data_IF_607799026076
#
_entry.id   IF_607799026076
#
_cell.length_a   1.000
_cell.length_b   1.000
_cell.length_c   1.000
_cell.angle_alpha   90.00
_cell.angle_beta   90.00
_cell.angle_gamma   90.00
#
_symmetry.space_group_name_H-M   'P 1'
#
loop_
_entity.id
_entity.type
_entity.pdbx_description
1 polymer ?
#
# COMPACT_ATOMS: atom_id res chain seq x y z
N UNK A 1 -7.42 4.72 18.45
CA UNK A 1 -8.49 3.58 17.12
C UNK A 1 -8.32 4.17 16.00
N UNK A 2 -8.35 5.29 15.63
CA UNK A 2 -7.72 6.04 13.93
C UNK A 2 -7.05 4.28 13.42
N UNK A 3 -5.66 4.94 13.95
CA UNK A 3 -4.55 4.43 13.65
C UNK A 3 -4.16 2.93 13.92
N UNK A 4 -5.13 2.28 14.56
CA UNK A 4 -5.23 0.69 14.47
C UNK A 4 -6.39 0.18 13.13
N UNK A 5 -7.64 1.52 13.32
CA UNK A 5 -7.72 0.66 11.59
C UNK A 5 -7.42 1.27 10.40
N UNK A 6 -6.38 2.15 10.25
CA UNK A 6 -5.45 2.14 8.98
C UNK A 6 -4.73 1.44 9.11
N UNK A 7 -3.71 0.68 10.12
CA UNK A 7 -3.19 -0.62 10.18
C UNK A 7 -3.84 -1.98 9.53
N UNK A 8 -5.28 -1.99 10.09
CA UNK A 8 -5.45 -2.92 9.74
C UNK A 8 -5.97 -3.40 8.23
N UNK A 9 -6.66 -2.03 7.86
CA UNK A 9 -6.95 -2.26 6.05
C UNK A 9 -5.70 -2.45 5.33
N UNK A 10 -4.63 -1.52 5.95
CA UNK A 10 -3.62 -1.75 5.19
C UNK A 10 -2.88 -3.44 5.19
N UNK A 11 -2.88 -4.01 6.50
CA UNK A 11 -2.85 -5.44 7.10
C UNK A 11 -3.33 -5.90 6.23
N UNK A 12 -5.07 -6.10 5.71
CA UNK A 12 -6.10 -6.89 5.29
C UNK A 12 -5.76 -6.54 4.05
N UNK A 13 -5.37 -5.68 3.00
CA UNK A 13 -5.01 -5.35 1.53
C UNK A 13 -3.73 -6.10 1.33
N UNK A 14 -2.80 -6.04 2.34
CA UNK A 14 -1.61 -7.19 1.95
C UNK A 14 -1.22 -8.12 2.23
N UNK A 15 -2.55 -8.67 2.91
CA UNK A 15 -2.89 -10.32 3.35
C UNK A 15 -3.47 -10.91 1.96
N UNK A 16 -4.44 -10.27 1.14
CA UNK A 16 -5.16 -10.19 0.14
C UNK A 16 -4.07 -10.50 -1.44
N UNK A 17 -3.21 -9.65 -1.31
CA UNK A 17 -2.37 -9.09 -2.30
C UNK A 17 -1.62 -10.67 -2.34
N UNK A 18 -1.16 -11.01 -0.61
CA UNK A 18 -0.08 -12.29 -0.54
C UNK A 18 -0.72 -13.56 -0.85
N UNK A 19 -1.88 -13.54 -0.77
CA UNK A 19 -3.01 -14.78 -1.37
C UNK A 19 -3.44 -14.96 -2.58
N UNK A 20 -3.43 -13.15 -3.32
CA UNK A 20 -3.52 -13.82 -4.58
C UNK A 20 -2.66 -13.84 -5.51
N UNK A 21 -1.30 -13.20 -4.79
CA UNK A 21 -0.11 -13.89 -5.44
C UNK A 21 -0.04 -15.27 -5.36
N UNK A 22 0.14 -15.97 -4.41
CA UNK A 22 -0.17 -17.36 -4.08
C UNK A 22 -0.98 -17.95 -4.88
N UNK A 23 -2.18 -17.79 -5.17
CA UNK A 23 -3.10 -18.52 -6.23
C UNK A 23 -2.15 -18.33 -7.33
N UNK A 24 -1.84 -17.13 -8.12
CA UNK A 24 -1.26 -16.71 -9.54
C UNK A 24 -0.22 -17.86 -9.72
N UNK A 25 0.79 -17.83 -8.73
CA UNK A 25 1.65 -18.73 -8.60
C UNK A 25 0.98 -20.06 -9.01
N UNK A 26 0.41 -20.79 -8.10
CA UNK A 26 -0.18 -21.87 -8.81
C UNK A 26 -0.62 -22.44 -10.13
N UNK A 27 -1.62 -21.22 -10.38
CA UNK A 27 -2.14 -21.15 -11.21
C UNK A 27 -1.58 -21.46 -12.46
N UNK A 28 -0.48 -20.94 -12.60
CA UNK A 28 0.72 -20.49 -13.69
C UNK A 28 2.03 -21.69 -13.52
N UNK A 29 1.78 -22.61 -12.62
CA UNK A 29 2.77 -23.45 -12.19
C UNK A 29 4.18 -22.78 -12.06
N UNK A 30 4.15 -21.34 -11.75
CA UNK A 30 5.38 -20.59 -11.37
C UNK A 30 5.65 -20.19 -10.16
N UNK A 31 5.13 -21.54 -8.87
CA UNK A 31 5.56 -21.01 -7.59
C UNK A 31 6.89 -20.88 -7.36
N UNK A 32 7.74 -20.06 -7.25
CA UNK A 32 8.89 -19.35 -6.91
C UNK A 32 8.72 -18.80 -5.65
N UNK A 33 9.99 -19.78 -4.18
CA UNK A 33 9.69 -19.57 -3.27
C UNK A 33 10.57 -18.17 -3.03
N UNK A 34 11.52 -18.33 -3.85
CA UNK A 34 12.24 -16.58 -3.41
C UNK A 34 11.45 -15.62 -3.67
N UNK A 35 10.98 -15.78 -4.65
CA UNK A 35 9.66 -14.07 -5.41
C UNK A 35 8.55 -13.77 -4.87
N UNK A 36 8.38 -15.15 -3.53
CA UNK A 36 7.27 -14.93 -2.40
C UNK A 36 8.17 -14.36 -1.00
N UNK A 37 9.06 -14.28 -1.09
CA UNK A 37 9.59 -14.21 -0.09
C UNK A 37 10.17 -12.28 0.28
N UNK A 38 10.19 -12.48 -1.24
CA UNK A 38 10.24 -11.10 -1.93
C UNK A 38 9.13 -9.80 -2.08
N UNK A 39 7.95 -11.00 -2.29
CA UNK A 39 6.95 -10.14 -1.86
C UNK A 39 6.60 -9.61 -0.82
N UNK A 40 6.70 -11.23 -0.07
CA UNK A 40 6.16 -10.69 1.79
C UNK A 40 7.22 -9.65 2.12
N UNK A 41 8.59 -9.88 2.17
CA UNK A 41 8.82 -8.43 2.44
C UNK A 41 8.82 -7.07 2.26
N UNK A 42 8.10 -6.94 1.00
CA UNK A 42 7.85 -6.14 0.69
C UNK A 42 6.88 -5.45 2.09
N UNK A 43 5.76 -6.33 1.47
CA UNK A 43 4.49 -6.35 2.29
C UNK A 43 4.51 -5.70 3.73
N UNK A 44 5.64 -6.67 4.58
CA UNK A 44 6.33 -6.17 5.73
C UNK A 44 6.63 -4.63 5.46
N UNK A 45 7.81 -4.16 4.74
CA UNK A 45 8.07 -3.13 4.65
C UNK A 45 6.81 -1.84 4.46
N UNK A 46 6.06 -1.80 3.95
CA UNK A 46 4.54 -1.41 3.35
C UNK A 46 4.06 -0.93 4.95
N UNK A 47 3.76 -1.97 5.33
CA UNK A 47 2.98 -2.10 7.14
C UNK A 47 4.52 -1.07 7.72
N UNK A 48 5.48 -1.57 7.91
CA UNK A 48 6.37 -0.93 8.77
C UNK A 48 6.25 0.49 8.31
N UNK A 49 6.23 1.07 7.07
CA UNK A 49 6.04 2.46 6.67
C UNK A 49 4.67 3.20 7.18
N UNK A 50 3.52 2.53 7.31
CA UNK A 50 2.53 3.15 7.59
C UNK A 50 2.57 3.06 8.95
N UNK A 51 3.16 2.49 10.05
CA UNK A 51 3.33 2.17 11.36
C UNK A 51 4.29 3.48 11.74
N UNK A 52 5.03 3.64 10.56
CA UNK A 52 5.88 4.27 10.72
C UNK A 52 5.33 6.14 10.79
N UNK A 53 4.59 6.15 9.64
CA UNK A 53 4.06 7.12 9.53
C UNK A 53 2.77 7.82 10.59
N UNK A 54 1.91 6.73 11.29
CA UNK A 54 1.06 6.82 12.50
C UNK A 54 2.01 7.38 13.68
N UNK A 55 3.10 6.76 13.89
CA UNK A 55 4.03 7.54 14.50
C UNK A 55 4.39 8.98 14.51
N UNK A 56 4.72 9.54 13.16
CA UNK A 56 5.29 10.30 12.83
C UNK A 56 4.14 11.46 13.22
N UNK A 57 2.91 10.98 13.00
CA UNK A 57 1.94 11.82 13.27
C UNK A 57 1.51 12.32 14.66
N UNK A 58 1.62 11.19 15.73
CA UNK A 58 1.28 11.35 17.31
C UNK A 58 2.91 12.73 17.81
N UNK A 59 3.75 12.15 16.45
CA UNK A 59 5.04 13.22 17.25
C UNK A 59 5.08 14.28 16.99
N UNK A 60 4.07 14.84 15.51
CA UNK A 60 4.34 15.90 15.08
C UNK A 60 3.03 17.16 15.90
N UNK A 61 2.17 16.17 16.22
CA UNK A 61 0.91 16.25 17.27
C UNK A 61 1.75 16.99 18.47
N UNK A 62 2.47 16.22 19.31
CA UNK A 62 3.51 16.54 20.74
C UNK A 62 4.24 17.62 20.72
N UNK A 63 5.10 17.94 19.13
CA UNK A 63 5.46 19.11 18.71
C UNK A 63 4.61 20.62 18.62
N UNK A 64 3.62 20.23 18.27
CA UNK A 64 2.52 21.15 17.86
C UNK A 64 2.45 21.89 19.19
N UNK A 65 2.04 21.38 20.29
CA UNK A 65 1.50 21.43 21.72
C UNK A 65 3.08 22.25 22.40
N UNK A 66 4.93 21.58 22.20
CA UNK A 66 5.19 22.07 22.34
C UNK A 66 5.70 24.11 21.93
N UNK A 67 5.49 24.04 20.79
CA UNK A 67 5.37 24.89 19.89
C UNK A 67 4.59 26.15 19.93
N UNK A 68 3.37 25.80 20.64
CA UNK A 68 2.41 26.50 20.82
C UNK A 68 1.26 26.77 19.13
N UNK A 69 1.69 25.63 18.35
CA UNK A 69 1.52 25.71 16.89
C UNK A 69 0.07 24.25 16.40
N UNK A 70 -0.21 24.46 17.42
CA UNK A 70 -1.39 23.40 17.14
C UNK A 70 -2.26 22.24 16.23
N UNK A 71 -2.91 23.69 15.97
CA UNK A 71 -3.64 23.45 14.38
C UNK A 71 -2.85 23.62 13.58
N UNK A 72 -1.65 24.14 13.48
CA UNK A 72 -0.81 23.77 12.50
C UNK A 72 -0.25 21.67 11.95
N UNK A 73 0.20 21.62 13.28
CA UNK A 73 0.77 20.52 13.58
C UNK A 73 -0.37 19.06 13.40
N UNK A 74 -1.83 19.84 13.78
CA UNK A 74 -2.66 18.55 13.74
C UNK A 74 -2.97 18.88 11.82
N UNK A 75 -2.82 19.84 11.24
CA UNK A 75 -3.00 19.81 9.98
C UNK A 75 -2.01 18.98 9.51
N UNK A 76 -1.00 19.45 9.33
CA UNK A 76 0.29 18.56 8.53
C UNK A 76 0.43 16.74 9.04
N UNK A 77 0.30 16.94 10.14
CA UNK A 77 0.46 15.51 10.51
C UNK A 77 -0.93 14.23 9.91
N UNK A 78 -2.00 15.02 9.91
CA UNK A 78 -3.12 14.33 9.65
C UNK A 78 -2.89 14.33 7.51
N UNK A 79 -2.22 15.23 7.16
CA UNK A 79 -2.54 14.94 5.66
C UNK A 79 -1.38 14.32 5.80
N UNK A 80 0.16 13.90 6.45
CA UNK A 80 0.90 13.42 6.10
C UNK A 80 0.90 11.88 6.19
N UNK A 81 0.08 11.62 7.07
CA UNK A 81 -0.82 10.14 7.18
C UNK A 81 -1.74 9.83 6.31
N UNK A 82 -2.61 10.26 5.90
CA UNK A 82 -3.87 10.16 4.55
C UNK A 82 -2.94 9.88 3.34
N UNK A 83 -2.06 10.82 3.09
CA UNK A 83 -1.09 10.76 1.71
C UNK A 83 -0.32 10.03 1.63
N UNK A 84 0.14 8.89 2.74
CA UNK A 84 0.92 7.90 2.77
C UNK A 84 -0.13 6.35 3.05
N UNK A 85 -1.28 6.64 3.33
CA UNK A 85 -1.63 5.61 4.04
C UNK A 85 -3.02 5.12 2.13
N UNK A 86 -3.50 6.47 2.01
CA UNK A 86 -3.77 6.72 0.05
C UNK A 86 -3.14 5.95 -1.16
N UNK A 87 -1.73 6.02 -1.06
CA UNK A 87 -0.33 5.93 -1.86
C UNK A 87 -0.54 4.19 -1.43
N UNK A 88 -0.12 3.64 -0.15
CA UNK A 88 -0.03 2.17 -0.02
C UNK A 88 -1.26 1.53 -0.23
N UNK A 89 -2.37 2.08 -0.09
CA UNK A 89 -3.85 1.74 -0.16
C UNK A 89 -3.74 1.30 -1.72
N UNK A 90 -3.62 2.21 -2.65
CA UNK A 90 -3.69 2.09 -4.39
C UNK A 90 -2.32 1.15 -4.58
N UNK A 91 -1.57 1.12 -4.07
CA UNK A 91 -0.55 0.07 -4.79
C UNK A 91 -0.79 -1.47 -4.48
N UNK A 92 -1.10 -1.67 -2.75
CA UNK A 92 -2.18 -2.73 -2.84
C UNK A 92 -3.35 -3.66 -3.64
N UNK A 93 -4.11 -2.36 -4.10
CA UNK A 93 -5.24 -2.74 -4.73
C UNK A 93 -4.40 -2.54 -6.41
N UNK A 94 -3.45 -2.09 -7.03
CA UNK A 94 -3.13 -2.19 -8.16
C UNK A 94 -2.43 -3.98 -7.92
N UNK A 95 -1.44 -4.08 -7.14
CA UNK A 95 -1.02 -5.54 -7.12
C UNK A 95 -2.11 -6.42 -6.69
N UNK A 96 -3.41 -6.44 -6.46
CA UNK A 96 -4.20 -7.32 -6.43
C UNK A 96 -4.14 -7.40 -8.12
N UNK A 97 -4.85 -6.35 -8.35
CA UNK A 97 -5.44 -6.52 -9.79
C UNK A 97 -4.33 -6.94 -10.91
N UNK A 98 -3.21 -6.85 -10.62
CA UNK A 98 -2.26 -7.59 -11.72
C UNK A 98 -2.25 -9.10 -11.78
N UNK A 99 -2.60 -9.73 -10.12
CA UNK A 99 -2.05 -11.13 -9.64
C UNK A 99 -3.65 -11.83 -10.51
N UNK A 100 -4.78 -10.62 -10.26
CA UNK A 100 -6.38 -11.04 -10.44
C UNK A 100 -6.33 -11.25 -12.30
N UNK A 101 -5.43 -10.10 -12.80
CA UNK A 101 -5.74 -9.99 -14.38
C UNK A 101 -4.71 -11.60 -15.12
N UNK A 102 -3.79 -11.84 -14.11
CA UNK A 102 -3.08 -12.64 -14.52
C UNK A 102 -3.93 -14.27 -14.56
N UNK A 103 -4.53 -14.64 -12.95
CA UNK A 103 -5.46 -15.85 -13.14
C UNK A 103 -6.54 -15.69 -14.25
N UNK A 104 -7.09 -14.14 -13.74
CA UNK A 104 -8.49 -14.67 -14.98
C UNK A 104 -8.24 -14.61 -16.38
N UNK A 105 -7.18 -14.29 -16.78
CA UNK A 105 -6.77 -13.57 -18.26
C UNK A 105 -8.14 -12.81 -18.66
N UNK A 106 -8.22 -11.71 -17.84
CA UNK A 106 -9.21 -10.65 -18.06
C UNK A 106 -8.24 -9.54 -18.46
N UNK A 107 -8.03 -9.27 -20.02
CA UNK A 107 -8.20 -8.70 -20.86
C UNK A 107 -8.05 -7.01 -20.47
N UNK A 108 -9.25 -6.85 -19.97
CA UNK A 108 -9.89 -5.72 -19.81
C UNK A 108 -9.26 -4.93 -18.63
N UNK A 109 -9.01 -5.60 -17.26
CA UNK A 109 -8.33 -5.54 -16.47
C UNK A 109 -6.45 -4.95 -16.85
N UNK A 110 -6.08 -5.66 -17.60
CA UNK A 110 -4.74 -5.68 -18.02
C UNK A 110 -4.26 -4.54 -18.68
N UNK A 111 -5.53 -4.40 -20.01
CA UNK A 111 -5.25 -3.05 -20.21
C UNK A 111 -5.57 -1.62 -19.60
N UNK A 112 -6.47 -1.87 -18.66
CA UNK A 112 -6.86 -0.76 -17.58
C UNK A 112 -5.20 -0.44 -16.79
N UNK A 113 -4.97 -1.32 -16.39
CA UNK A 113 -3.81 -1.38 -15.68
C UNK A 113 -2.83 -0.91 -16.94
N UNK A 114 -2.34 -1.26 -17.67
CA UNK A 114 -1.11 -1.03 -18.90
C UNK A 114 -1.08 0.80 -18.85
N UNK A 115 -2.86 1.20 -19.18
CA UNK A 115 -3.29 2.64 -19.24
C UNK A 115 -2.67 3.59 -18.01
N UNK A 116 -2.69 3.19 -17.09
CA UNK A 116 -2.65 3.49 -15.64
C UNK A 116 -0.52 3.56 -15.61
N UNK A 117 0.15 2.60 -16.01
CA UNK A 117 1.62 2.28 -16.26
C UNK A 117 1.84 3.52 -17.27
N UNK A 118 1.12 3.39 -18.14
CA UNK A 118 1.67 4.62 -19.67
C UNK A 118 1.69 5.78 -19.08
N UNK A 119 0.60 6.31 -18.30
CA UNK A 119 0.74 7.53 -18.24
C UNK A 119 1.56 8.06 -17.01
N UNK A 120 2.61 6.93 -16.60
CA UNK A 120 3.87 7.78 -15.97
C UNK A 120 4.88 7.73 -17.06
N UNK A 121 5.18 6.75 -18.04
CA UNK A 121 5.98 7.06 -19.19
C UNK A 121 6.14 7.92 -20.20
N UNK A 122 4.93 8.92 -19.47
CA UNK A 122 4.63 9.81 -20.79
C UNK A 122 5.19 11.51 -20.04
N UNK A 123 5.20 11.61 -18.61
CA UNK A 123 5.49 12.69 -18.00
C UNK A 123 7.49 12.40 -17.53
N UNK A 124 8.45 12.32 -18.16
CA UNK A 124 9.63 11.60 -18.63
C UNK A 124 10.07 12.64 -20.21
#
# INVERSE_FOLDING_TARGET
MKYIIMLMIVLGLAVSDFVTGLIKGYVNHDLNSAKMRKGGLNKIAELTVMATVCGLEIGIKELGKYYSAEHLAEITGAVAAIAVFCYVVLMEIVSILENYAEISKAEWVAKFLKRLKNVKNKEE
#
